data_IF_412847541838
#
_entry.id   IF_412847541838
#
_cell.length_a   1.000
_cell.length_b   1.000
_cell.length_c   1.000
_cell.angle_alpha   90.00
_cell.angle_beta   90.00
_cell.angle_gamma   90.00
#
_symmetry.space_group_name_H-M   'P 1'
#
loop_
_entity.id
_entity.type
_entity.pdbx_description
1 polymer ?
#
# COMPACT_ATOMS: atom_id res chain seq x y z
N UNK A 1 -12.23 36.94 -6.53
CA UNK A 1 -12.02 35.52 -7.92
C UNK A 1 -12.56 35.79 -8.61
N UNK A 2 -12.91 36.91 -9.46
CA UNK A 2 -13.69 37.09 -10.74
C UNK A 2 -12.61 37.90 -11.67
N UNK A 3 -12.54 37.64 -12.98
CA UNK A 3 -11.85 38.83 -13.80
C UNK A 3 -12.51 39.22 -14.47
N UNK A 4 -12.70 40.61 -14.16
CA UNK A 4 -13.51 41.96 -15.05
C UNK A 4 -12.58 42.73 -16.52
N UNK A 5 -12.82 41.85 -17.57
CA UNK A 5 -12.84 42.48 -18.69
C UNK A 5 -14.03 43.31 -18.98
N UNK A 6 -13.20 44.83 -19.47
CA UNK A 6 -13.99 45.94 -20.36
C UNK A 6 -14.03 45.72 -21.69
N UNK A 7 -15.31 45.87 -21.57
CA UNK A 7 -15.54 46.65 -23.49
C UNK A 7 -16.16 47.48 -23.87
N UNK A 8 -15.20 48.63 -24.52
CA UNK A 8 -15.69 49.88 -24.62
C UNK A 8 -15.44 49.79 -26.07
N UNK A 9 -16.38 51.19 -26.56
CA UNK A 9 -16.15 51.47 -27.84
C UNK A 9 -14.96 52.56 -27.72
N UNK A 10 -14.51 52.39 -29.27
CA UNK A 10 -13.25 53.18 -29.45
C UNK A 10 -13.03 54.16 -30.94
N UNK A 11 -13.62 55.81 -31.06
CA UNK A 11 -13.50 56.20 -32.50
C UNK A 11 -12.41 56.12 -33.38
N UNK A 12 -11.15 55.74 -32.49
CA UNK A 12 -10.13 55.02 -33.20
C UNK A 12 -9.00 53.83 -32.77
N UNK A 13 -8.67 53.17 -33.63
CA UNK A 13 -7.27 52.40 -33.35
C UNK A 13 -6.55 52.71 -34.19
N UNK A 14 -5.31 53.61 -33.87
CA UNK A 14 -4.30 53.96 -34.05
C UNK A 14 -3.51 53.33 -33.34
N UNK A 15 -2.81 52.14 -32.93
CA UNK A 15 -1.25 51.93 -32.35
C UNK A 15 -1.82 50.98 -31.72
N UNK A 16 -1.19 50.46 -30.60
CA UNK A 16 -0.90 49.69 -28.87
C UNK A 16 -1.37 50.63 -27.91
N UNK A 17 -1.49 51.94 -28.11
CA UNK A 17 -1.51 52.52 -27.01
C UNK A 17 -3.28 52.61 -26.96
N UNK A 18 -3.79 52.66 -25.72
CA UNK A 18 -5.44 52.70 -25.49
C UNK A 18 -5.65 54.37 -25.69
N UNK A 19 -6.63 54.27 -26.81
CA UNK A 19 -7.36 55.71 -27.35
C UNK A 19 -7.86 56.61 -26.02
N UNK A 20 -7.93 58.01 -26.39
CA UNK A 20 -8.35 58.66 -25.34
C UNK A 20 -9.97 58.69 -26.16
N UNK A 21 -10.82 58.96 -25.17
CA UNK A 21 -12.67 59.00 -25.41
C UNK A 21 -12.84 57.10 -25.59
N UNK A 22 -12.47 56.72 -24.74
CA UNK A 22 -13.02 55.14 -24.99
C UNK A 22 -14.78 55.10 -23.72
N UNK A 23 -15.33 54.55 -24.54
CA UNK A 23 -17.10 54.79 -24.12
C UNK A 23 -17.24 53.39 -23.92
N UNK A 24 -17.16 53.01 -22.30
CA UNK A 24 -17.16 51.84 -21.84
C UNK A 24 -18.71 51.28 -22.09
N UNK A 25 -18.96 50.24 -22.83
CA UNK A 25 -20.39 49.04 -23.48
C UNK A 25 -20.56 47.83 -22.24
N UNK A 26 -19.88 47.47 -22.03
CA UNK A 26 -19.80 45.96 -21.06
C UNK A 26 -18.91 45.59 -20.59
N UNK A 27 -19.15 45.27 -19.00
CA UNK A 27 -18.08 44.89 -18.27
C UNK A 27 -18.46 43.10 -18.23
N UNK A 28 -17.39 42.47 -19.00
CA UNK A 28 -17.70 40.93 -18.74
C UNK A 28 -16.84 40.65 -17.70
N UNK A 29 -17.78 39.71 -16.50
CA UNK A 29 -17.14 38.77 -15.58
C UNK A 29 -16.63 37.17 -15.95
N UNK A 30 -15.52 37.11 -16.06
CA UNK A 30 -15.13 36.08 -16.22
C UNK A 30 -15.09 35.30 -14.88
N UNK A 31 -15.08 34.08 -14.69
CA UNK A 31 -15.68 33.45 -13.21
C UNK A 31 -14.98 31.76 -13.49
N UNK A 32 -14.15 31.33 -12.69
CA UNK A 32 -13.90 29.71 -12.98
C UNK A 32 -14.64 28.86 -12.05
N UNK A 33 -14.89 27.90 -13.05
CA UNK A 33 -16.31 27.27 -12.48
C UNK A 33 -15.27 25.68 -11.80
N UNK A 34 -15.43 26.01 -10.51
CA UNK A 34 -15.37 25.05 -9.58
C UNK A 34 -15.81 23.43 -9.74
N UNK A 35 -15.10 22.18 -9.78
CA UNK A 35 -15.68 21.36 -10.53
C UNK A 35 -16.71 20.39 -9.43
N UNK A 36 -17.89 20.44 -9.44
CA UNK A 36 -18.69 19.36 -8.12
C UNK A 36 -18.12 18.94 -7.31
N UNK A 37 -16.96 17.53 -7.43
CA UNK A 37 -16.27 16.33 -7.06
C UNK A 37 -14.98 17.04 -6.00
N UNK A 38 -14.91 18.68 -6.11
CA UNK A 38 -13.41 18.93 -5.92
C UNK A 38 -13.43 18.61 -4.40
N UNK A 39 -14.75 19.18 -3.66
CA UNK A 39 -14.41 19.68 -2.65
C UNK A 39 -14.60 18.27 -2.00
N UNK A 40 -15.07 17.57 -2.18
CA UNK A 40 -15.61 15.72 -1.78
C UNK A 40 -13.73 15.66 -1.34
N UNK A 41 -13.30 15.95 -3.08
CA UNK A 41 -11.98 15.02 -3.09
C UNK A 41 -10.63 15.70 -1.79
N UNK A 42 -11.24 17.11 -2.00
CA UNK A 42 -10.27 17.97 -0.88
C UNK A 42 -10.07 17.23 0.51
N UNK A 43 -11.36 16.95 1.07
CA UNK A 43 -11.76 16.97 2.30
C UNK A 43 -11.40 15.62 2.46
N UNK A 44 -11.46 14.34 1.00
CA UNK A 44 -10.96 12.85 1.74
C UNK A 44 -9.54 13.09 2.11
N UNK A 45 -8.71 13.67 1.14
CA UNK A 45 -7.23 14.18 1.12
C UNK A 45 -6.94 14.55 3.05
N UNK A 46 -7.42 15.64 3.49
CA UNK A 46 -7.49 16.17 4.66
C UNK A 46 -7.45 15.26 5.62
N UNK A 47 -8.61 14.51 5.39
CA UNK A 47 -9.03 13.64 6.46
C UNK A 47 -7.78 12.47 6.39
N UNK A 48 -6.98 12.18 5.08
CA UNK A 48 -6.38 11.29 5.23
C UNK A 48 -4.94 11.82 5.81
N UNK A 49 -4.78 12.98 6.52
CA UNK A 49 -3.27 14.02 7.10
C UNK A 49 -2.54 13.94 5.96
N UNK A 50 -3.60 14.02 4.65
CA UNK A 50 -2.76 15.08 3.48
C UNK A 50 -2.67 16.65 4.21
N UNK A 51 -1.91 16.96 3.92
CA UNK A 51 -1.57 18.84 3.95
C UNK A 51 -1.08 19.28 2.35
N UNK A 52 -2.48 19.95 2.01
CA UNK A 52 -2.67 20.63 1.31
C UNK A 52 -2.12 21.89 0.71
N UNK A 53 -1.75 22.03 -0.30
CA UNK A 53 -0.77 23.56 -0.96
C UNK A 53 -1.57 23.64 -2.25
N UNK A 54 -1.80 24.94 -2.30
CA UNK A 54 -2.35 25.63 -3.74
C UNK A 54 -1.50 26.57 -4.35
N UNK A 55 -0.59 26.32 -5.56
CA UNK A 55 0.45 27.15 -6.35
C UNK A 55 -0.14 27.24 -7.26
N UNK A 56 -0.40 28.75 -7.54
CA UNK A 56 -0.54 29.29 -8.92
C UNK A 56 0.03 30.22 -9.55
N UNK A 57 0.32 30.78 -10.51
CA UNK A 57 0.60 31.94 -11.23
C UNK A 57 0.05 33.08 -11.27
N UNK A 58 -1.27 32.75 -10.88
CA UNK A 58 -2.08 33.72 -11.14
C UNK A 58 -2.16 34.56 -9.75
N UNK A 59 -3.08 36.27 -9.84
CA UNK A 59 -2.58 36.74 -7.99
C UNK A 59 -3.57 36.43 -7.25
N UNK A 60 -2.70 36.30 -6.06
CA UNK A 60 -2.62 35.22 -4.63
C UNK A 60 -4.51 35.55 -4.05
N UNK A 61 -4.53 36.80 -4.32
CA UNK A 61 -6.30 37.27 -3.65
C UNK A 61 -6.84 36.36 -4.27
N UNK A 62 -7.16 36.29 -5.76
CA UNK A 62 -7.71 35.17 -6.85
C UNK A 62 -7.61 34.03 -6.47
N UNK A 63 -6.12 33.39 -6.21
CA UNK A 63 -6.21 31.59 -6.16
C UNK A 63 -7.36 31.37 -4.77
N UNK A 64 -6.69 32.38 -4.17
CA UNK A 64 -7.18 32.54 -1.95
C UNK A 64 -8.89 32.27 -2.14
N UNK A 65 -9.61 33.41 -3.07
CA UNK A 65 -11.04 32.85 -3.41
C UNK A 65 -11.40 31.78 -4.10
N UNK A 66 -10.71 31.39 -4.75
CA UNK A 66 -10.86 30.13 -5.23
C UNK A 66 -11.04 28.83 -4.49
N UNK A 67 -9.91 28.90 -4.06
CA UNK A 67 -9.66 28.00 -2.84
C UNK A 67 -10.26 27.62 -1.80
N UNK A 68 -11.10 28.84 -1.14
CA UNK A 68 -11.81 28.94 -0.17
C UNK A 68 -13.31 28.25 -0.70
N UNK A 69 -13.34 28.85 -1.52
CA UNK A 69 -15.19 28.20 -2.41
C UNK A 69 -14.68 26.53 -2.63
N UNK A 70 -14.09 26.17 -3.17
CA UNK A 70 -13.36 24.51 -3.61
C UNK A 70 -13.55 23.90 -2.04
N UNK A 71 -13.50 24.66 -0.92
CA UNK A 71 -13.23 23.99 0.01
C UNK A 71 -11.81 23.28 0.74
N UNK A 72 -11.10 23.98 -0.04
CA UNK A 72 -9.35 23.97 0.69
C UNK A 72 -9.45 24.09 1.96
N UNK A 73 -9.37 23.37 2.90
CA UNK A 73 -8.72 23.74 4.47
C UNK A 73 -7.59 24.69 4.49
N UNK A 74 -7.88 26.48 5.38
CA UNK A 74 -6.84 26.98 5.22
C UNK A 74 -7.73 27.35 6.78
N UNK A 75 -5.99 27.74 7.21
CA UNK A 75 -5.98 28.23 8.22
C UNK A 75 -6.82 29.48 8.61
N UNK A 76 -7.65 29.79 9.68
CA UNK A 76 -8.10 31.30 9.75
C UNK A 76 -7.20 32.68 9.08
N UNK A 77 -7.39 33.44 8.54
CA UNK A 77 -6.33 34.41 8.33
C UNK A 77 -5.66 34.18 7.27
N UNK A 78 -5.44 32.51 7.10
CA UNK A 78 -4.33 32.70 5.42
C UNK A 78 -4.70 33.34 4.33
N UNK A 79 -4.63 34.70 3.90
CA UNK A 79 -5.09 35.30 2.99
C UNK A 79 -4.62 34.99 1.63
N UNK A 80 -3.30 34.44 1.69
CA UNK A 80 -2.42 33.95 0.50
C UNK A 80 -1.06 34.40 0.03
N UNK A 81 -0.20 34.10 -0.46
CA UNK A 81 1.33 34.41 -0.07
C UNK A 81 1.48 35.06 -1.33
N UNK A 82 2.00 36.40 -1.89
CA UNK A 82 2.48 36.73 -2.81
C UNK A 82 4.08 35.89 -3.26
N UNK A 83 4.07 35.17 -4.25
CA UNK A 83 5.60 35.09 -4.17
C UNK A 83 6.23 35.13 -4.25
N UNK A 84 6.37 36.44 -4.56
CA UNK A 84 7.60 37.73 -4.87
C UNK A 84 8.37 37.89 -3.80
N UNK A 85 7.11 37.64 -2.52
CA UNK A 85 7.60 37.70 -0.80
C UNK A 85 8.39 36.82 -0.49
N UNK A 86 8.52 35.59 -0.89
CA UNK A 86 9.34 34.26 -0.73
C UNK A 86 10.82 35.05 -0.49
N UNK A 87 11.25 34.32 0.90
CA UNK A 87 12.51 34.25 0.96
C UNK A 87 13.18 33.41 0.24
N UNK A 88 14.35 33.57 -0.64
CA UNK A 88 15.54 32.55 -1.19
C UNK A 88 16.17 31.84 -0.22
N UNK A 89 16.29 31.74 0.95
CA UNK A 89 16.80 30.81 1.77
C UNK A 89 15.93 29.67 1.95
N UNK A 90 16.29 28.45 1.55
CA UNK A 90 15.41 27.26 1.90
C UNK A 90 15.07 26.82 3.29
N UNK A 91 15.61 27.13 3.93
CA UNK A 91 15.02 26.72 5.67
C UNK A 91 13.62 27.97 5.94
N UNK A 92 14.19 29.41 5.96
CA UNK A 92 13.23 30.17 5.63
C UNK A 92 12.15 29.87 4.56
N UNK A 93 12.23 29.80 3.63
CA UNK A 93 11.11 29.31 2.68
C UNK A 93 10.25 28.02 3.20
N UNK A 94 10.85 26.99 4.00
CA UNK A 94 10.10 25.98 4.34
C UNK A 94 9.33 26.25 5.55
N UNK A 95 9.52 27.21 6.78
CA UNK A 95 9.14 27.58 7.15
C UNK A 95 7.71 28.41 6.69
N UNK A 96 7.96 29.21 5.63
CA UNK A 96 6.81 30.09 5.18
C UNK A 96 5.50 28.91 4.33
N UNK A 97 5.98 27.87 4.14
CA UNK A 97 5.36 26.82 3.27
C UNK A 97 4.38 26.03 4.23
N UNK A 98 5.15 25.78 5.09
CA UNK A 98 4.56 24.89 6.31
C UNK A 98 3.45 26.14 6.65
N UNK A 99 3.48 27.45 7.10
CA UNK A 99 2.76 28.23 7.58
C UNK A 99 1.40 28.41 6.78
N UNK A 100 1.29 28.74 5.84
CA UNK A 100 0.65 28.79 4.44
C UNK A 100 0.07 27.88 3.56
N UNK A 101 -0.87 28.18 2.85
CA UNK A 101 -1.70 27.08 1.90
C UNK A 101 -1.82 27.69 0.96
N UNK A 102 -2.29 29.11 0.92
CA UNK A 102 -1.96 29.52 -1.04
C UNK A 102 -1.07 30.29 -1.13
N UNK A 103 -0.45 30.10 -2.32
CA UNK A 103 0.40 30.82 -2.85
C UNK A 103 0.29 30.96 -4.13
N UNK A 104 0.04 32.30 -4.57
CA UNK A 104 -0.27 33.28 -5.90
C UNK A 104 0.91 33.26 -6.35
N UNK A 105 1.12 34.18 -7.79
CA UNK A 105 2.19 34.71 -8.72
C UNK A 105 3.38 33.57 -8.50
N UNK A 106 3.74 32.26 -8.64
CA UNK A 106 4.51 31.37 -8.49
C UNK A 106 5.07 30.96 -9.68
N UNK A 107 6.36 31.27 -9.98
CA UNK A 107 7.20 31.05 -11.06
C UNK A 107 7.98 29.52 -11.30
N UNK A 108 8.13 28.94 -12.24
CA UNK A 108 8.60 27.55 -11.99
C UNK A 108 9.65 26.69 -11.36
N UNK A 109 10.16 28.10 -11.31
CA UNK A 109 11.54 27.58 -10.35
C UNK A 109 11.41 27.81 -8.47
N UNK A 110 9.94 28.80 -8.18
CA UNK A 110 9.76 28.65 -7.42
C UNK A 110 8.74 26.68 -7.01
N UNK A 111 7.87 27.04 -7.37
CA UNK A 111 6.96 25.81 -7.74
C UNK A 111 7.93 24.42 -7.48
N UNK A 112 9.41 24.40 -7.82
CA UNK A 112 10.53 23.66 -7.58
C UNK A 112 11.19 24.17 -6.22
N UNK A 113 11.13 24.88 -5.96
CA UNK A 113 11.75 25.52 -4.42
C UNK A 113 10.87 24.75 -3.53
N UNK A 114 9.28 25.16 -3.84
CA UNK A 114 8.57 24.69 -2.35
C UNK A 114 8.46 23.54 -2.42
N UNK A 115 8.55 22.56 -3.46
CA UNK A 115 8.87 21.06 -3.03
C UNK A 115 10.03 20.85 -2.41
N UNK A 116 10.92 21.09 -2.80
CA UNK A 116 11.99 20.71 -2.04
C UNK A 116 12.49 21.46 -0.81
N UNK A 117 11.83 22.33 -0.46
CA UNK A 117 11.58 22.71 0.76
C UNK A 117 10.75 21.81 1.57
N UNK A 118 9.94 21.41 1.19
CA UNK A 118 8.87 20.46 1.83
C UNK A 118 9.78 19.36 2.70
N UNK A 119 10.23 18.75 1.08
CA UNK A 119 11.20 17.57 1.04
C UNK A 119 12.12 17.62 2.45
N UNK A 120 12.61 18.61 2.52
CA UNK A 120 14.10 18.83 3.29
C UNK A 120 13.56 18.87 4.80
N UNK A 121 12.19 19.00 5.13
CA UNK A 121 11.69 18.83 6.67
C UNK A 121 11.08 17.69 6.57
N UNK A 122 11.83 16.25 5.61
CA UNK A 122 11.06 15.09 6.11
C UNK A 122 9.92 14.87 5.45
N UNK A 123 9.08 15.90 4.93
CA UNK A 123 7.49 15.65 3.78
C UNK A 123 7.86 14.68 2.34
N UNK A 124 6.74 13.93 2.71
CA UNK A 124 6.76 13.22 0.85
C UNK A 124 5.23 14.18 0.41
N UNK A 125 6.05 14.84 -1.22
CA UNK A 125 5.42 15.59 -1.60
C UNK A 125 5.10 15.19 -3.15
N UNK A 126 3.38 14.96 -2.91
CA UNK A 126 2.30 15.14 -4.27
C UNK A 126 2.17 15.99 -5.13
N UNK A 127 2.59 15.96 -6.21
CA UNK A 127 2.48 17.40 -7.30
C UNK A 127 1.93 17.22 -7.93
N UNK A 128 0.76 18.02 -8.26
CA UNK A 128 -0.11 18.08 -9.46
C UNK A 128 -0.15 19.17 -10.04
N UNK A 129 0.20 18.69 -11.80
CA UNK A 129 0.09 19.74 -12.90
C UNK A 129 -0.13 19.44 -14.34
N UNK A 130 -0.50 20.43 -15.28
CA UNK A 130 -1.16 20.33 -16.28
C UNK A 130 0.00 20.39 -17.37
N UNK A 131 0.40 22.54 -16.83
CA UNK A 131 1.07 22.83 -17.50
C UNK A 131 2.95 23.05 -18.16
N UNK A 132 3.13 23.26 -18.66
CA UNK A 132 4.98 23.32 -18.92
C UNK A 132 5.51 23.94 -18.06
N UNK A 133 4.75 24.51 -16.97
CA UNK A 133 5.76 25.56 -16.06
C UNK A 133 5.19 24.73 -14.96
N UNK A 134 4.52 23.83 -14.74
CA UNK A 134 4.69 22.42 -13.53
C UNK A 134 5.77 21.53 -13.81
N UNK A 135 6.41 21.21 -14.83
CA UNK A 135 7.57 20.06 -15.32
C UNK A 135 8.52 20.04 -14.41
N UNK A 136 9.81 21.22 -13.62
CA UNK A 136 10.43 21.25 -12.73
C UNK A 136 10.02 20.56 -11.71
N UNK A 137 8.78 21.13 -10.94
CA UNK A 137 8.13 20.42 -10.03
C UNK A 137 7.71 18.99 -9.76
N UNK A 138 7.19 19.02 -10.51
CA UNK A 138 6.40 17.82 -11.31
C UNK A 138 7.33 16.13 -10.82
N UNK A 139 8.72 16.81 -12.22
CA UNK A 139 9.82 15.79 -11.61
C UNK A 139 10.85 15.78 -10.55
N UNK A 140 10.79 17.04 -9.72
CA UNK A 140 11.23 16.65 -8.39
C UNK A 140 10.56 15.96 -7.10
N UNK A 141 8.84 16.20 -7.33
CA UNK A 141 7.98 15.94 -6.25
C UNK A 141 8.23 14.32 -6.21
N UNK A 142 7.84 13.63 -5.29
CA UNK A 142 8.31 11.93 -4.74
C UNK A 142 6.89 11.30 -5.62
N UNK A 143 5.91 12.01 -5.83
CA UNK A 143 4.81 11.44 -6.80
C UNK A 143 4.30 12.70 -7.84
N UNK A 144 4.92 12.63 -9.15
CA UNK A 144 4.58 14.04 -9.85
C UNK A 144 3.19 13.25 -10.69
N UNK A 145 2.03 14.20 -10.86
CA UNK A 145 0.70 13.90 -11.11
C UNK A 145 0.44 14.84 -12.23
N UNK A 146 0.38 13.98 -13.42
CA UNK A 146 0.34 15.00 -14.64
C UNK A 146 -1.36 14.71 -15.04
N UNK A 147 -2.22 15.75 -15.66
CA UNK A 147 -3.53 15.27 -16.44
C UNK A 147 -3.04 14.84 -17.95
N UNK A 148 -4.54 14.59 -18.56
CA UNK A 148 -4.32 13.50 -19.54
C UNK A 148 -4.79 14.51 -20.76
N UNK A 149 -4.86 15.71 -20.59
CA UNK A 149 -5.24 17.16 -21.64
C UNK A 149 -3.68 17.84 -21.56
N UNK A 150 -3.20 17.90 -20.11
CA UNK A 150 -1.85 18.73 -19.51
C UNK A 150 -0.93 18.41 -20.89
N UNK A 151 0.61 19.01 -20.94
CA UNK A 151 1.38 19.33 -22.16
C UNK A 151 2.11 17.97 -21.99
N UNK A 152 2.44 17.93 -23.29
CA UNK A 152 3.20 16.33 -23.52
C UNK A 152 4.50 16.28 -22.41
N UNK A 153 5.19 17.47 -22.08
CA UNK A 153 6.60 17.54 -21.01
C UNK A 153 6.13 17.26 -19.75
N UNK A 154 4.84 17.70 -19.38
CA UNK A 154 4.34 17.29 -18.15
C UNK A 154 3.69 16.07 -17.58
N UNK A 155 3.22 15.09 -18.77
CA UNK A 155 3.53 13.68 -19.12
C UNK A 155 4.27 12.84 -19.06
N UNK A 156 5.17 13.50 -19.70
CA UNK A 156 6.47 12.73 -19.95
C UNK A 156 6.99 12.58 -18.44
N UNK A 157 6.61 13.45 -17.73
CA UNK A 157 7.95 13.69 -16.40
C UNK A 157 7.22 13.20 -15.27
N UNK A 158 5.80 12.82 -15.36
CA UNK A 158 4.94 12.57 -14.20
C UNK A 158 5.41 10.89 -14.01
N UNK A 159 5.28 10.46 -13.08
CA UNK A 159 5.22 9.07 -12.48
C UNK A 159 3.25 8.55 -12.61
N UNK A 160 2.30 9.71 -12.68
CA UNK A 160 1.15 8.98 -12.75
C UNK A 160 0.38 10.05 -13.81
N UNK A 161 -0.41 9.43 -14.55
CA UNK A 161 -0.92 10.16 -15.76
C UNK A 161 -2.93 10.27 -15.69
N UNK A 162 -3.42 11.47 -15.19
CA UNK A 162 -4.54 11.18 -15.08
C UNK A 162 -5.37 11.04 -16.56
N UNK A 163 -6.01 10.10 -16.84
CA UNK A 163 -6.37 10.17 -18.39
C UNK A 163 -7.47 10.51 -18.55
N UNK A 164 -8.38 10.64 -17.38
CA UNK A 164 -9.88 11.51 -17.54
C UNK A 164 -9.75 12.91 -17.23
N UNK A 165 -8.66 13.00 -17.08
CA UNK A 165 -8.20 14.86 -16.18
C UNK A 165 -9.32 15.12 -14.62
N UNK A 166 -9.65 13.66 -13.90
CA UNK A 166 -10.39 14.12 -12.73
C UNK A 166 -9.81 13.83 -11.28
N UNK A 167 -9.02 14.99 -10.80
CA UNK A 167 -8.31 14.94 -9.62
C UNK A 167 -8.95 13.99 -8.74
N UNK A 168 -10.57 13.76 -8.70
CA UNK A 168 -11.45 12.67 -8.12
C UNK A 168 -11.37 11.36 -8.33
N UNK A 169 -10.38 11.02 -9.18
CA UNK A 169 -9.77 9.59 -9.43
C UNK A 169 -8.44 9.61 -8.56
N UNK A 170 -8.24 10.31 -8.00
CA UNK A 170 -6.86 9.78 -6.92
C UNK A 170 -7.24 9.22 -5.39
N UNK A 171 -8.37 9.15 -4.90
CA UNK A 171 -8.53 8.39 -3.82
C UNK A 171 -9.10 6.85 -4.26
N UNK A 172 -9.68 6.95 -5.35
CA UNK A 172 -9.08 5.37 -5.97
C UNK A 172 -8.09 4.65 -6.05
N UNK A 173 -6.90 5.90 -6.83
CA UNK A 173 -5.85 5.42 -6.99
C UNK A 173 -5.21 4.85 -5.57
N UNK A 174 -5.36 5.69 -4.78
CA UNK A 174 -4.78 5.76 -3.14
C UNK A 174 -5.66 4.28 -2.97
N UNK A 175 -6.71 4.03 -2.95
CA UNK A 175 -7.42 2.63 -2.24
C UNK A 175 -6.41 1.38 -3.07
N UNK A 176 -6.11 1.40 -3.88
CA UNK A 176 -5.82 0.61 -4.92
C UNK A 176 -4.15 0.57 -4.85
N UNK A 177 -3.29 1.35 -4.87
CA UNK A 177 -2.32 1.37 -4.00
C UNK A 177 -1.72 0.43 -2.84
N UNK A 178 -2.80 0.96 -1.68
CA UNK A 178 -2.70 0.30 -0.50
C UNK A 178 -3.28 -1.28 -0.62
N UNK A 179 -4.47 -1.42 -1.19
CA UNK A 179 -4.48 -2.67 -1.98
C UNK A 179 -3.56 -3.45 -2.03
N UNK A 180 -2.44 -3.03 -2.53
CA UNK A 180 -1.64 -3.72 -3.74
C UNK A 180 -0.64 -3.83 -2.69
N UNK A 181 0.22 -2.84 -1.90
CA UNK A 181 1.28 -3.05 -0.73
C UNK A 181 0.42 -4.00 0.53
N UNK A 182 -0.73 -3.73 1.06
CA UNK A 182 -1.09 -4.64 1.89
C UNK A 182 -1.15 -6.51 1.38
N UNK A 183 -1.62 -6.47 0.10
CA UNK A 183 -1.54 -7.70 -0.31
C UNK A 183 -0.20 -8.51 -0.47
N UNK A 184 1.13 -7.68 -0.87
CA UNK A 184 2.35 -7.82 -1.02
C UNK A 184 2.93 -7.71 0.22
N UNK A 185 2.08 -7.77 1.33
CA UNK A 185 2.69 -7.86 2.77
C UNK A 185 2.19 -9.26 2.94
N UNK A 186 1.42 -9.36 2.59
CA UNK A 186 0.42 -10.80 3.20
C UNK A 186 0.94 -11.90 2.49
N UNK A 187 1.62 -11.61 1.22
CA UNK A 187 2.29 -12.38 0.19
C UNK A 187 3.59 -12.65 0.75
N UNK A 188 4.18 -12.02 0.97
CA UNK A 188 5.65 -11.94 1.59
C UNK A 188 5.88 -13.04 3.19
N UNK A 189 4.83 -12.91 3.84
CA UNK A 189 4.72 -13.15 5.17
C UNK A 189 4.62 -14.36 4.78
N UNK A 190 3.92 -15.43 4.13
CA UNK A 190 3.81 -16.81 3.50
C UNK A 190 4.40 -17.18 3.30
N UNK A 191 5.29 -16.30 1.98
CA UNK A 191 6.79 -17.10 1.61
C UNK A 191 8.10 -17.35 2.56
N UNK A 192 7.80 -16.12 2.92
CA UNK A 192 9.39 -15.84 3.88
C UNK A 192 8.90 -16.92 4.89
N UNK A 193 8.14 -17.04 6.01
CA UNK A 193 8.16 -17.99 6.95
C UNK A 193 8.22 -19.59 6.17
N UNK A 194 8.17 -19.68 4.94
CA UNK A 194 7.98 -20.70 4.47
C UNK A 194 10.02 -21.25 3.88
N UNK A 195 10.36 -19.67 3.71
CA UNK A 195 11.91 -20.22 3.42
C UNK A 195 12.97 -20.30 4.93
N UNK A 196 12.11 -19.75 6.11
CA UNK A 196 12.26 -19.94 7.54
C UNK A 196 12.30 -21.06 8.15
N UNK A 197 11.40 -21.98 8.12
CA UNK A 197 10.98 -22.91 8.55
C UNK A 197 12.34 -24.46 7.66
N UNK A 198 11.84 -23.91 6.77
CA UNK A 198 12.86 -24.80 5.41
C UNK A 198 14.23 -24.99 5.79
N UNK A 199 14.87 -23.51 6.32
CA UNK A 199 16.26 -23.43 6.36
C UNK A 199 16.49 -23.91 7.54
N UNK A 200 15.52 -23.69 8.84
CA UNK A 200 16.02 -24.36 10.50
C UNK A 200 15.54 -25.84 10.28
N UNK A 201 14.93 -26.49 9.54
CA UNK A 201 14.63 -27.65 9.31
C UNK A 201 15.76 -28.30 8.80
N UNK A 202 16.37 -27.76 7.67
CA UNK A 202 17.84 -28.26 6.85
C UNK A 202 19.00 -28.36 7.75
N UNK A 203 19.20 -27.39 8.52
CA UNK A 203 19.79 -27.03 9.45
C UNK A 203 20.07 -28.14 10.47
N UNK A 204 19.07 -28.23 11.38
CA UNK A 204 19.21 -29.40 12.38
C UNK A 204 18.66 -30.65 11.35
N UNK A 205 18.67 -31.24 10.67
CA UNK A 205 18.61 -32.49 9.82
C UNK A 205 19.97 -32.74 9.77
N UNK A 206 20.86 -31.66 8.78
CA UNK A 206 22.57 -32.36 8.88
C UNK A 206 23.02 -31.96 10.36
N UNK A 207 23.07 -31.04 11.22
CA UNK A 207 23.52 -31.30 12.18
C UNK A 207 23.84 -32.52 13.08
N UNK A 208 22.24 -33.42 13.00
CA UNK A 208 22.11 -34.53 13.25
C UNK A 208 21.96 -35.48 12.65
N UNK A 209 22.41 -35.63 11.27
CA UNK A 209 22.89 -36.31 10.31
C UNK A 209 21.61 -37.68 10.07
N UNK A 210 20.53 -37.11 9.61
CA UNK A 210 19.33 -37.44 9.50
C UNK A 210 18.55 -37.41 8.37
N UNK A 211 18.05 -38.51 7.93
CA UNK A 211 17.61 -38.14 6.61
C UNK A 211 16.20 -36.82 6.61
N UNK A 212 16.34 -36.30 5.70
CA UNK A 212 15.32 -35.09 5.25
C UNK A 212 13.68 -35.60 5.55
N UNK A 213 13.14 -35.14 6.40
CA UNK A 213 11.95 -35.61 7.45
C UNK A 213 10.64 -35.27 5.55
N UNK A 214 10.73 -34.72 4.59
CA UNK A 214 9.92 -34.55 3.49
C UNK A 214 10.32 -34.69 2.85
N UNK A 215 9.27 -35.48 1.91
CA UNK A 215 9.67 -35.81 -0.13
C UNK A 215 9.20 -34.31 -0.56
N UNK A 216 10.18 -34.54 -1.73
CA UNK A 216 9.48 -33.23 -2.73
C UNK A 216 8.12 -33.05 -3.12
N UNK A 217 7.30 -34.00 -3.22
CA UNK A 217 5.83 -34.25 -3.52
C UNK A 217 5.62 -33.82 -2.51
N UNK A 218 5.85 -33.85 -0.91
CA UNK A 218 5.63 -33.42 0.54
C UNK A 218 5.21 -31.72 0.59
N UNK A 219 6.24 -31.49 -0.10
CA UNK A 219 6.66 -30.00 -0.17
C UNK A 219 5.59 -28.93 -0.97
N UNK A 220 5.89 -29.72 -1.94
CA UNK A 220 4.76 -29.53 -2.92
C UNK A 220 3.19 -29.36 -2.28
N UNK A 221 2.73 -30.27 -1.79
CA UNK A 221 1.09 -30.06 -1.04
C UNK A 221 1.38 -29.15 -0.48
N UNK A 222 2.42 -29.01 0.41
CA UNK A 222 2.44 -28.41 1.76
C UNK A 222 2.31 -26.62 1.59
N UNK A 223 3.15 -26.11 0.45
CA UNK A 223 2.99 -25.20 -0.27
C UNK A 223 2.09 -24.62 -1.35
N UNK A 224 1.12 -25.86 -2.03
CA UNK A 224 0.40 -25.53 -2.48
C UNK A 224 -1.06 -25.46 -1.66
N UNK A 225 -0.89 -25.54 -0.36
CA UNK A 225 -2.15 -25.71 0.26
C UNK A 225 -2.29 -24.32 1.43
N UNK A 226 -0.98 -24.16 1.85
CA UNK A 226 -0.58 -23.33 2.81
C UNK A 226 0.05 -21.81 2.04
N UNK A 227 0.66 -21.77 1.03
CA UNK A 227 1.05 -20.17 0.47
C UNK A 227 0.42 -20.27 -0.70
N UNK A 228 0.70 -21.12 -1.35
CA UNK A 228 0.33 -20.70 -3.04
C UNK A 228 -1.47 -20.48 -3.40
N UNK A 229 -2.26 -21.53 -2.93
CA UNK A 229 -3.40 -21.29 -3.45
C UNK A 229 -4.16 -19.93 -2.14
N UNK A 230 -3.60 -19.99 -1.06
CA UNK A 230 -4.40 -18.95 0.36
C UNK A 230 -3.37 -17.56 -0.46
N UNK A 231 -2.53 -18.03 -1.28
CA UNK A 231 -1.40 -16.44 -1.47
C UNK A 231 -2.27 -16.03 -2.65
N UNK A 232 -2.78 -16.24 -3.41
CA UNK A 232 -3.43 -15.88 -4.57
C UNK A 232 -4.68 -15.13 -4.31
N UNK A 233 -5.89 -16.03 -3.40
CA UNK A 233 -6.85 -15.06 -2.83
C UNK A 233 -6.54 -14.20 -1.49
N UNK A 234 -5.39 -14.36 -0.93
CA UNK A 234 -4.80 -12.84 -0.38
C UNK A 234 -4.42 -12.14 -0.89
N UNK A 235 -3.87 -11.86 -2.42
CA UNK A 235 -3.48 -10.91 -3.13
C UNK A 235 -4.79 -10.42 -3.72
N UNK A 236 -5.89 -10.87 -4.10
CA UNK A 236 -7.07 -10.52 -4.75
C UNK A 236 -7.91 -10.04 -3.58
N UNK A 237 -7.85 -10.13 -1.96
CA UNK A 237 -8.38 -9.50 -0.75
C UNK A 237 -8.74 -7.88 -1.61
N UNK A 238 -9.81 -7.30 -1.42
CA UNK A 238 -9.69 -5.73 -0.97
C UNK A 238 -9.34 -5.39 0.52
N UNK A 239 -8.31 -4.24 0.27
CA UNK A 239 -7.91 -4.36 1.91
C UNK A 239 -7.36 -2.59 1.52
N UNK A 240 -7.75 -1.97 2.05
CA UNK A 240 -8.03 0.05 2.07
C UNK A 240 -7.27 0.34 3.13
N UNK A 241 -6.56 -0.22 4.02
CA UNK A 241 -5.81 -0.27 5.71
C UNK A 241 -4.64 0.77 5.26
N UNK A 242 -4.52 2.17 6.23
CA UNK A 242 -3.54 2.77 5.65
C UNK A 242 -2.04 1.49 5.53
N UNK A 243 -1.14 2.30 5.33
CA UNK A 243 -0.28 1.20 5.40
C UNK A 243 0.87 1.90 6.09
N UNK A 244 1.92 1.39 6.56
CA UNK A 244 2.72 1.96 7.85
C UNK A 244 4.12 1.58 7.59
N UNK A 245 5.21 2.59 7.35
CA UNK A 245 6.50 2.45 7.10
C UNK A 245 7.36 0.92 7.68
N UNK A 246 8.35 0.70 7.53
CA UNK A 246 8.50 -0.86 8.01
C UNK A 246 8.05 -1.95 7.22
N UNK A 247 7.91 -1.84 6.21
CA UNK A 247 7.51 -3.10 5.78
C UNK A 247 8.45 -4.35 5.75
N UNK A 248 9.60 -4.49 5.51
CA UNK A 248 10.90 -4.89 5.89
C UNK A 248 10.98 -5.98 7.14
N UNK A 249 10.81 -5.05 8.39
CA UNK A 249 10.57 -5.46 9.66
C UNK A 249 9.70 -5.95 10.15
N UNK A 250 8.08 -5.40 9.72
CA UNK A 250 7.10 -6.30 9.78
C UNK A 250 7.09 -7.68 9.26
N UNK A 251 7.65 -7.82 7.86
CA UNK A 251 6.98 -9.24 7.51
C UNK A 251 8.38 -9.99 8.47
N UNK A 252 9.49 -9.76 8.82
CA UNK A 252 10.67 -10.17 9.49
C UNK A 252 10.16 -10.80 10.84
N UNK A 253 9.68 -9.66 11.41
CA UNK A 253 9.21 -9.50 13.34
C UNK A 253 7.94 -10.85 12.87
N UNK A 254 6.93 -11.04 11.83
CA UNK A 254 6.05 -12.50 11.46
C UNK A 254 6.76 -13.74 11.36
N UNK A 255 7.63 -13.23 9.99
CA UNK A 255 8.09 -14.44 9.46
C UNK A 255 8.95 -15.60 9.98
N UNK A 256 10.29 -14.98 11.03
CA UNK A 256 10.75 -15.64 12.30
C UNK A 256 10.18 -16.37 12.76
N UNK A 257 9.82 -16.47 14.03
CA UNK A 257 8.65 -16.84 14.69
C UNK A 257 8.11 -18.13 13.96
N UNK A 258 7.36 -17.33 12.90
CA UNK A 258 6.37 -17.98 12.58
C UNK A 258 7.06 -19.64 12.25
N UNK A 259 7.80 -19.35 11.43
CA UNK A 259 8.78 -20.25 10.97
C UNK A 259 9.67 -21.06 11.94
N UNK A 260 10.03 -20.31 12.80
CA UNK A 260 10.51 -21.51 13.69
C UNK A 260 9.51 -22.30 14.80
N UNK A 261 8.15 -21.83 14.98
CA UNK A 261 7.00 -22.63 15.29
C UNK A 261 7.10 -23.64 14.46
N UNK A 262 6.60 -23.68 13.31
CA UNK A 262 7.12 -24.76 12.46
C UNK A 262 7.97 -25.56 12.43
N UNK A 263 8.66 -24.95 12.10
CA UNK A 263 10.41 -25.66 12.39
C UNK A 263 10.47 -26.36 13.96
N UNK A 264 9.87 -26.08 14.73
CA UNK A 264 10.24 -26.83 15.72
C UNK A 264 8.74 -28.23 15.66
N UNK A 265 7.73 -27.74 15.53
CA UNK A 265 6.67 -28.94 15.62
C UNK A 265 6.64 -29.62 14.71
N UNK A 266 7.61 -29.79 13.30
CA UNK A 266 8.00 -30.18 12.44
C UNK A 266 9.01 -31.52 12.75
N UNK A 267 10.14 -30.84 13.73
CA UNK A 267 11.29 -31.52 14.15
C UNK A 267 10.86 -32.16 15.73
N UNK A 268 9.69 -32.08 16.37
CA UNK A 268 9.21 -32.90 17.48
C UNK A 268 8.34 -34.00 17.03
N UNK A 269 7.99 -33.50 15.64
CA UNK A 269 7.02 -34.75 15.45
C UNK A 269 7.48 -35.54 14.75
N UNK A 270 8.80 -35.46 13.90
CA UNK A 270 9.48 -36.62 12.69
C UNK A 270 10.36 -37.37 14.00
N UNK A 271 11.05 -36.44 15.16
CA UNK A 271 12.36 -37.24 15.86
C UNK A 271 11.12 -38.18 16.49
N UNK A 272 10.18 -37.72 17.44
CA UNK A 272 9.30 -38.78 18.06
C UNK A 272 8.78 -39.75 17.30
N UNK A 273 7.83 -39.61 16.21
CA UNK A 273 8.02 -40.61 15.34
C UNK A 273 8.89 -41.83 15.02
N UNK A 274 10.09 -41.44 14.62
CA UNK A 274 11.26 -42.06 14.34
C UNK A 274 11.45 -42.57 15.77
N UNK A 275 10.92 -42.51 16.80
CA UNK A 275 11.80 -42.98 18.08
C UNK A 275 10.31 -44.18 18.73
N UNK A 276 9.52 -44.18 17.74
CA UNK A 276 8.75 -45.24 17.93
C UNK A 276 8.53 -46.50 17.13
N UNK A 277 9.07 -47.76 17.28
CA UNK A 277 9.15 -48.65 17.30
C UNK A 277 8.31 -49.10 16.18
N UNK A 278 8.90 -49.56 14.96
CA UNK A 278 7.90 -50.42 13.84
C UNK A 278 6.77 -49.02 13.12
N UNK A 279 6.99 -47.82 13.05
CA UNK A 279 7.02 -46.94 12.61
C UNK A 279 7.80 -46.72 10.96
N UNK A 280 7.26 -47.07 9.86
CA UNK A 280 7.50 -46.98 8.66
C UNK A 280 8.25 -45.50 8.46
N UNK A 281 9.36 -45.20 7.56
CA UNK A 281 9.71 -43.87 7.50
C UNK A 281 8.54 -42.93 6.72
N UNK A 282 8.08 -43.38 5.52
CA UNK A 282 7.02 -42.95 5.10
C UNK A 282 5.80 -42.54 5.95
N UNK A 283 5.44 -43.30 6.87
CA UNK A 283 4.54 -42.45 8.29
C UNK A 283 5.27 -41.79 9.03
N UNK A 284 6.60 -41.46 8.80
CA UNK A 284 7.08 -40.68 10.02
C UNK A 284 7.18 -39.15 8.84
N UNK A 285 7.62 -39.12 7.56
CA UNK A 285 7.11 -38.34 7.28
C UNK A 285 6.12 -37.48 6.90
N UNK A 286 4.95 -38.52 6.74
CA UNK A 286 3.44 -37.91 6.61
C UNK A 286 3.46 -37.36 8.41
N UNK A 287 3.58 -38.20 8.62
CA UNK A 287 3.50 -36.86 10.63
C UNK A 287 4.15 -35.60 10.40
N UNK A 288 5.01 -35.85 10.28
CA UNK A 288 5.80 -34.29 9.60
C UNK A 288 5.19 -33.47 8.99
N UNK A 289 4.53 -33.84 7.87
CA UNK A 289 3.93 -33.07 6.58
C UNK A 289 2.86 -32.97 7.27
N UNK A 290 1.67 -33.69 8.28
CA UNK A 290 0.18 -33.33 8.82
C UNK A 290 0.90 -32.02 9.90
N UNK A 291 1.77 -32.14 10.82
CA UNK A 291 2.40 -30.97 11.58
C UNK A 291 2.51 -29.81 10.77
N UNK A 292 3.18 -29.48 9.87
CA UNK A 292 3.75 -29.01 8.65
C UNK A 292 2.17 -27.83 8.37
N UNK A 293 1.14 -28.45 7.85
CA UNK A 293 -0.03 -28.86 7.28
C UNK A 293 -1.07 -27.85 8.28
N UNK A 294 -0.60 -28.51 9.36
CA UNK A 294 -1.40 -28.03 10.55
C UNK A 294 -1.09 -26.74 11.17
N UNK A 295 0.09 -26.78 11.33
CA UNK A 295 0.92 -25.21 11.73
C UNK A 295 0.28 -24.07 10.41
N UNK A 296 0.41 -24.79 9.14
CA UNK A 296 0.33 -23.74 8.05
C UNK A 296 -1.46 -22.89 8.10
N UNK A 297 -1.80 -23.74 8.13
CA UNK A 297 -3.55 -23.67 8.25
C UNK A 297 -3.56 -22.87 9.35
N UNK A 298 -3.20 -22.65 10.77
CA UNK A 298 -3.61 -21.98 11.74
C UNK A 298 -2.50 -20.76 11.61
N UNK A 299 -1.53 -20.32 10.76
CA UNK A 299 -1.18 -18.91 10.54
C UNK A 299 -1.46 -18.76 9.24
N UNK A 300 -2.27 -19.09 8.46
CA UNK A 300 -3.61 -18.48 7.43
C UNK A 300 -4.80 -18.20 8.16
N UNK A 301 -5.40 -19.25 9.20
CA UNK A 301 -6.48 -18.56 10.21
C UNK A 301 -5.83 -17.31 10.53
N UNK A 302 -4.20 -16.82 10.93
CA UNK A 302 -3.42 -15.49 11.86
C UNK A 302 -3.70 -14.87 11.07
N UNK A 303 -3.49 -14.52 9.72
CA UNK A 303 -2.95 -13.83 8.65
C UNK A 303 -4.56 -13.07 7.81
N UNK A 304 -5.28 -14.36 7.94
CA UNK A 304 -6.69 -13.45 7.58
C UNK A 304 -7.75 -13.21 8.59
N UNK A 305 -7.34 -12.78 10.27
CA UNK A 305 -8.30 -13.00 10.57
C UNK A 305 -8.64 -11.05 10.26
N UNK A 306 -7.81 -10.49 10.07
CA UNK A 306 -8.51 -8.96 9.48
C UNK A 306 -9.12 -8.89 8.45
N UNK A 307 -9.43 -9.78 7.73
CA UNK A 307 -10.37 -10.13 6.21
C UNK A 307 -11.94 -10.07 6.72
N UNK A 308 -12.76 -10.18 5.88
CA UNK A 308 -14.48 -10.19 5.61
C UNK A 308 -14.57 -11.44 6.31
N UNK A 309 -15.77 -11.96 6.45
CA UNK A 309 -16.10 -13.61 6.84
C UNK A 309 -16.14 -14.52 5.31
N UNK A 310 -15.97 -14.35 4.36
CA UNK A 310 -15.37 -15.40 3.12
C UNK A 310 -13.97 -15.68 3.60
N UNK A 311 -13.06 -15.43 4.52
CA UNK A 311 -11.77 -16.11 4.92
C UNK A 311 -12.25 -17.20 5.34
N UNK A 312 -13.47 -17.78 6.12
CA UNK A 312 -13.62 -19.16 6.92
C UNK A 312 -13.81 -19.88 5.85
N UNK A 313 -14.23 -19.39 4.25
CA UNK A 313 -14.26 -20.72 3.28
C UNK A 313 -13.31 -20.85 2.37
N UNK A 314 -12.30 -19.98 2.51
CA UNK A 314 -10.90 -20.34 2.09
C UNK A 314 -10.18 -20.93 3.40
N UNK A 315 -9.85 -21.05 4.64
CA UNK A 315 -9.60 -21.86 5.64
C UNK A 315 -10.17 -22.92 5.26
N UNK A 316 -11.02 -23.18 5.58
CA UNK A 316 -12.17 -24.21 5.35
C UNK A 316 -12.26 -24.91 4.44
N UNK A 317 -12.06 -24.77 2.80
CA UNK A 317 -11.50 -24.76 1.63
C UNK A 317 -10.23 -25.88 1.76
N UNK A 318 -9.43 -25.19 2.44
CA UNK A 318 -7.65 -25.91 2.29
C UNK A 318 -8.01 -27.05 3.54
N UNK A 319 -8.69 -26.71 4.70
CA UNK A 319 -8.56 -28.16 5.82
C UNK A 319 -9.48 -28.96 4.69
N UNK A 320 -10.39 -29.27 4.34
CA UNK A 320 -10.71 -29.69 3.12
C UNK A 320 -10.20 -30.84 2.04
N UNK A 321 -9.40 -30.18 1.56
CA UNK A 321 -8.07 -30.25 1.03
C UNK A 321 -6.96 -31.01 1.43
N UNK A 322 -6.62 -30.61 2.69
CA UNK A 322 -5.87 -31.48 3.58
C UNK A 322 -6.73 -32.84 4.02
N UNK A 323 -7.75 -32.74 4.14
CA UNK A 323 -8.61 -33.99 4.33
C UNK A 323 -8.64 -35.26 3.28
N UNK A 324 -8.88 -34.54 2.23
CA UNK A 324 -8.87 -35.45 1.00
C UNK A 324 -7.79 -35.90 0.39
N UNK A 325 -6.75 -35.34 0.83
CA UNK A 325 -5.40 -35.92 0.79
C UNK A 325 -4.84 -37.18 1.26
N UNK A 326 -5.46 -37.05 2.51
CA UNK A 326 -5.36 -38.25 3.25
C UNK A 326 -6.61 -39.51 3.19
N UNK A 327 -7.67 -38.70 2.64
CA UNK A 327 -8.67 -40.06 2.24
C UNK A 327 -8.94 -40.40 1.00
N UNK A 328 -8.53 -39.72 0.35
CA UNK A 328 -8.70 -39.84 -1.24
C UNK A 328 -7.04 -41.25 -1.99
N UNK A 329 -7.64 -42.57 -2.14
CA UNK A 329 -6.66 -43.11 -2.40
C UNK A 329 -5.64 -43.31 -3.84
N UNK A 330 -6.14 -41.87 -4.66
CA UNK A 330 -5.20 -41.86 -5.68
C UNK A 330 -4.46 -40.14 -5.67
N UNK A 331 -5.10 -39.64 -4.79
CA UNK A 331 -4.13 -38.38 -3.89
C UNK A 331 -3.27 -38.90 -2.71
N UNK A 332 -3.50 -39.74 -2.10
CA UNK A 332 -2.80 -40.18 -1.12
C UNK A 332 -1.29 -41.22 -1.57
N UNK A 333 -1.50 -41.97 -2.91
CA UNK A 333 -0.94 -42.35 -3.33
C UNK A 333 0.42 -41.70 -4.40
N UNK A 334 0.02 -40.72 -4.95
CA UNK A 334 0.41 -39.44 -5.64
C UNK A 334 1.66 -38.91 -4.50
N UNK A 335 0.99 -38.05 -3.39
CA UNK A 335 2.08 -37.80 -2.36
C UNK A 335 2.56 -38.66 -1.36
N UNK A 336 2.46 -40.40 -1.57
CA UNK A 336 3.23 -40.96 -0.79
C UNK A 336 2.74 -41.00 0.68
N UNK A 337 1.28 -40.56 0.62
CA UNK A 337 0.98 -40.19 2.16
C UNK A 337 1.15 -41.96 3.06
N UNK A 338 0.89 -42.19 4.04
CA UNK A 338 0.74 -43.22 4.63
C UNK A 338 0.29 -42.88 6.19
N UNK A 339 -0.49 -43.19 6.72
CA UNK A 339 -1.45 -42.56 7.74
C UNK A 339 -0.40 -43.32 9.14
N UNK A 340 0.07 -42.31 10.00
CA UNK A 340 1.02 -42.69 10.81
C UNK A 340 -0.30 -43.40 12.35
N UNK A 341 0.02 -44.52 12.89
CA UNK A 341 -0.50 -45.13 14.26
C UNK A 341 -1.23 -43.65 14.78
N UNK A 342 -2.20 -44.82 15.77
CA UNK A 342 -3.55 -43.25 16.73
C UNK A 342 -2.35 -42.60 17.52
N UNK A 343 -1.23 -43.23 18.55
CA UNK A 343 -0.05 -42.54 18.91
C UNK A 343 0.65 -41.54 18.27
N UNK A 344 1.25 -42.04 17.52
CA UNK A 344 1.87 -40.75 16.60
C UNK A 344 0.74 -39.30 16.27
N UNK A 345 -0.36 -39.67 15.59
CA UNK A 345 -1.32 -38.90 15.68
C UNK A 345 -1.69 -38.10 17.02
N UNK A 346 -1.60 -38.28 17.83
CA UNK A 346 -1.99 -37.66 19.01
C UNK A 346 -1.17 -36.79 19.36
N UNK A 347 0.12 -37.29 18.89
CA UNK A 347 1.44 -36.29 19.29
C UNK A 347 1.41 -35.24 17.84
N UNK A 348 0.82 -36.09 16.98
CA UNK A 348 0.59 -34.60 16.14
C UNK A 348 -0.48 -33.70 16.22
N UNK A 349 -1.56 -34.04 17.15
CA UNK A 349 -2.71 -33.19 17.16
C UNK A 349 -2.49 -32.59 18.69
N UNK A 350 -1.28 -32.92 19.88
CA UNK A 350 -0.83 -31.96 20.36
C UNK A 350 0.09 -31.17 20.30
N UNK A 351 0.95 -31.30 19.34
CA UNK A 351 1.96 -30.67 19.03
C UNK A 351 1.46 -29.28 17.83
N UNK A 352 0.33 -29.50 17.48
CA UNK A 352 -0.38 -28.62 16.68
C UNK A 352 -1.61 -27.56 17.28
N UNK A 353 -1.66 -28.23 18.62
CA UNK A 353 -2.55 -27.36 19.45
C UNK A 353 -1.71 -26.68 20.33
N UNK A 354 -0.64 -27.25 20.76
CA UNK A 354 0.21 -26.13 21.33
C UNK A 354 1.09 -24.79 20.07
N UNK A 355 1.50 -25.33 19.22
CA UNK A 355 1.63 -24.47 17.85
C UNK A 355 0.57 -23.39 18.28
N UNK A 356 -1.23 -23.74 17.86
CA UNK A 356 -2.37 -22.96 18.14
C UNK A 356 -1.96 -21.98 19.10
N UNK A 357 -1.49 -22.29 20.15
CA UNK A 357 -1.55 -21.22 21.13
C UNK A 357 0.16 -20.28 20.93
N UNK A 358 1.20 -20.60 20.55
CA UNK A 358 2.47 -20.09 20.13
C UNK A 358 1.71 -19.09 18.82
N UNK A 359 1.13 -19.43 17.99
CA UNK A 359 0.66 -18.28 17.10
C UNK A 359 0.18 -17.29 17.13
N UNK A 360 -0.54 -17.18 18.28
CA UNK A 360 -1.70 -16.62 18.72
C UNK A 360 -0.06 -15.57 19.52
N UNK A 361 1.08 -15.33 19.96
CA UNK A 361 1.64 -14.47 20.27
C UNK A 361 2.33 -14.17 18.75
N UNK A 362 2.50 -14.39 17.64
CA UNK A 362 3.04 -14.20 16.51
C UNK A 362 2.21 -12.54 16.04
N UNK A 363 3.07 -11.68 16.27
CA UNK A 363 2.87 -10.37 15.61
C UNK A 363 2.29 -10.50 13.68
N UNK A 364 1.67 -10.04 14.11
CA UNK A 364 0.65 -9.88 12.54
C UNK A 364 0.16 -8.04 12.30
N UNK A 365 1.15 -8.13 11.57
CA UNK A 365 1.21 -6.38 11.26
C UNK A 365 0.52 -5.50 12.34
N UNK A 366 0.73 -4.17 12.58
CA UNK A 366 0.62 -2.87 13.71
C UNK A 366 -1.04 -2.84 14.18
N UNK A 367 -1.66 -4.40 13.46
CA UNK A 367 -3.28 -3.60 13.71
C UNK A 367 -3.81 -4.80 15.03
N UNK A 368 -3.11 -5.09 15.96
CA UNK A 368 -3.75 -5.94 16.94
C UNK A 368 -3.77 -4.90 18.35
N UNK A 369 -3.67 -3.94 18.11
CA UNK A 369 -4.23 -2.91 19.44
C UNK A 369 -4.57 -0.98 18.70
N UNK A 370 -5.47 -1.04 18.21
CA UNK A 370 -6.72 -0.36 18.22
C UNK A 370 -8.23 -1.24 17.85
#
# INVERSE_FOLDING_TARGET
>A
GQRVVLLAAAPDLAGEELPAGLEPLAAVLLEDTIRPDAGETLAFFADQGVDLKVISGDNPTTVTAVARRAGVPMPDGDDGVDARTLPEDPDELAKVVAAHTVFGRVTPQQKRAMVRAIQSTGGVVGMTGDGVNDVLALKDADMGIAMGAGSGASRAVAQLVLMDNRFSALPGVLAEARRVTNSVERAANLFIYGTVYSALIALCVAAVGVQFPFLPRHLTLVRSLSVGIPGLFLALAPDNRRTRPGFVERVVKFALPAGAIAAVSVLVVYFWSRSVAGVPQVQEQTAATLALLGVGLLLLVRLTRTLPPWRWYLVGGMAVCVAGAMVLPPVKKFFALDLPPTSVMLVVAAVVAVAAVAVHFVPVGANDHT
#
